data_IF_758888405305
#
_entry.id   IF_758888405305
#
_cell.length_a   1.000
_cell.length_b   1.000
_cell.length_c   1.000
_cell.angle_alpha   90.00
_cell.angle_beta   90.00
_cell.angle_gamma   90.00
#
_symmetry.space_group_name_H-M   'P 1'
#
loop_
_entity.id
_entity.type
_entity.pdbx_description
1 polymer ?
#
# COMPACT_ATOMS: atom_id res chain seq x y z
N UNK A 1 2.09 -25.18 4.99
CA UNK A 1 1.18 -25.00 3.98
C UNK A 1 0.93 -23.37 3.50
N UNK A 2 0.79 -23.67 2.36
CA UNK A 2 0.04 -22.58 1.87
C UNK A 2 -1.22 -22.40 0.82
N UNK A 3 -2.18 -21.73 1.45
CA UNK A 3 -3.47 -21.26 1.12
C UNK A 3 -3.43 -19.92 0.09
N UNK A 4 -3.57 -20.25 -1.32
CA UNK A 4 -3.45 -19.30 -2.53
C UNK A 4 -5.12 -19.11 -3.07
N UNK A 5 -6.13 -17.85 -2.84
CA UNK A 5 -6.95 -17.55 -3.08
C UNK A 5 -6.84 -16.84 -4.75
N UNK A 6 -7.54 -17.51 -5.79
CA UNK A 6 -7.45 -17.06 -6.83
C UNK A 6 -9.10 -16.95 -7.00
N UNK A 7 -9.47 -16.31 -8.76
CA UNK A 7 -10.70 -16.28 -8.96
C UNK A 7 -10.68 -17.53 -9.74
N UNK A 8 -9.90 -18.23 -10.52
CA UNK A 8 -9.74 -19.44 -11.28
C UNK A 8 -8.47 -20.23 -11.01
N UNK A 9 -8.40 -21.01 -11.80
CA UNK A 9 -6.69 -21.84 -12.08
C UNK A 9 -5.89 -21.09 -13.08
N UNK A 10 -6.31 -19.84 -14.28
CA UNK A 10 -5.58 -19.06 -14.94
C UNK A 10 -5.20 -18.20 -14.63
N UNK A 11 -5.83 -17.37 -12.96
CA UNK A 11 -5.24 -16.17 -12.28
C UNK A 11 -4.53 -16.67 -10.74
N UNK A 12 -4.26 -18.73 -10.96
CA UNK A 12 -3.64 -18.57 -9.77
C UNK A 12 -1.70 -18.44 -10.32
N UNK A 13 -1.52 -17.01 -9.78
CA UNK A 13 -0.14 -16.66 -10.29
C UNK A 13 0.90 -17.77 -9.43
N UNK A 14 1.94 -18.03 -10.65
CA UNK A 14 2.88 -18.91 -9.75
C UNK A 14 2.80 -20.12 -9.68
N UNK A 15 1.55 -21.12 -10.18
CA UNK A 15 0.99 -22.30 -10.15
C UNK A 15 2.04 -23.18 -10.27
N UNK A 16 2.64 -23.42 -11.41
CA UNK A 16 3.46 -24.35 -12.11
C UNK A 16 4.69 -24.46 -11.22
N UNK A 17 5.23 -23.38 -10.44
CA UNK A 17 6.46 -22.91 -10.26
C UNK A 17 5.81 -23.62 -8.89
N UNK A 18 4.93 -23.02 -7.87
CA UNK A 18 4.96 -23.39 -6.34
C UNK A 18 4.68 -24.86 -6.69
N UNK A 19 3.58 -25.52 -7.39
CA UNK A 19 3.53 -26.99 -7.65
C UNK A 19 4.92 -27.88 -7.43
N UNK A 20 5.71 -27.18 -8.18
CA UNK A 20 7.08 -28.02 -8.51
C UNK A 20 7.38 -27.47 -7.42
N UNK A 21 7.93 -26.32 -6.62
CA UNK A 21 8.04 -26.61 -4.98
C UNK A 21 7.26 -27.43 -4.17
N UNK A 22 6.46 -27.79 -4.50
CA UNK A 22 5.50 -28.44 -3.07
C UNK A 22 5.86 -30.21 -3.56
N UNK A 23 6.46 -30.21 -4.93
CA UNK A 23 6.49 -31.23 -5.09
C UNK A 23 7.62 -32.15 -4.68
N UNK A 24 8.88 -31.13 -4.45
CA UNK A 24 10.66 -31.36 -4.19
C UNK A 24 10.77 -30.81 -2.41
N UNK A 25 9.79 -29.91 -1.95
CA UNK A 25 9.98 -29.50 -0.56
C UNK A 25 8.91 -30.49 0.55
N UNK A 26 9.00 -31.37 1.60
CA UNK A 26 8.48 -32.39 1.97
C UNK A 26 7.33 -31.63 2.74
N UNK A 27 7.66 -30.32 3.55
CA UNK A 27 7.59 -29.36 4.32
C UNK A 27 6.38 -28.36 3.80
N UNK A 28 6.84 -28.21 2.29
CA UNK A 28 5.40 -27.60 1.78
C UNK A 28 4.09 -27.88 1.02
N UNK A 29 3.34 -27.61 1.84
CA UNK A 29 1.75 -28.37 1.15
C UNK A 29 0.82 -26.32 0.27
N UNK A 30 0.15 -26.66 -0.84
CA UNK A 30 -0.14 -25.66 -1.68
C UNK A 30 -1.73 -26.27 -1.79
N UNK A 31 -2.67 -25.49 -1.73
CA UNK A 31 -3.76 -25.51 -1.25
C UNK A 31 -4.40 -24.33 -2.40
N UNK A 32 -4.73 -24.35 -3.54
CA UNK A 32 -5.86 -23.86 -4.00
C UNK A 32 -7.17 -23.24 -3.89
N UNK A 33 -7.64 -22.28 -3.86
CA UNK A 33 -8.92 -22.05 -3.17
C UNK A 33 -9.63 -21.06 -4.69
N UNK A 34 -10.06 -21.73 -5.42
CA UNK A 34 -10.73 -20.76 -6.52
C UNK A 34 -12.17 -20.22 -6.04
N UNK A 35 -12.41 -18.82 -5.95
CA UNK A 35 -13.58 -18.36 -5.62
C UNK A 35 -14.60 -18.42 -6.22
N UNK A 36 -14.53 -18.36 -7.80
CA UNK A 36 -15.63 -18.59 -8.47
C UNK A 36 -16.25 -20.07 -8.50
N UNK A 37 -15.70 -21.43 -8.01
CA UNK A 37 -16.49 -22.79 -8.04
C UNK A 37 -16.31 -22.57 -6.70
N UNK A 38 -15.76 -22.78 -5.43
CA UNK A 38 -15.98 -22.50 -4.43
C UNK A 38 -16.09 -21.23 -3.09
N UNK A 39 -16.54 -20.46 -3.92
CA UNK A 39 -17.08 -19.23 -3.28
C UNK A 39 -15.96 -18.32 -2.64
N UNK A 40 -15.89 -17.36 -1.91
CA UNK A 40 -14.92 -16.82 -1.28
C UNK A 40 -14.32 -17.23 -0.14
N UNK A 41 -13.16 -17.27 0.44
CA UNK A 41 -12.27 -17.53 1.63
C UNK A 41 -13.31 -16.83 2.73
N UNK A 42 -14.28 -17.90 3.83
CA UNK A 42 -14.07 -16.84 5.15
C UNK A 42 -13.40 -18.26 6.30
N UNK A 43 -12.91 -17.57 7.45
CA UNK A 43 -12.53 -17.40 8.17
C UNK A 43 -13.03 -18.94 8.97
N UNK A 44 -13.74 -19.34 9.09
CA UNK A 44 -14.52 -20.33 9.41
C UNK A 44 -14.13 -22.05 8.59
N UNK A 45 -13.58 -21.69 6.93
CA UNK A 45 -12.64 -22.58 6.30
C UNK A 45 -11.80 -23.00 7.29
N UNK A 46 -10.95 -22.47 7.72
CA UNK A 46 -10.18 -22.95 8.45
C UNK A 46 -9.61 -23.80 9.74
N UNK A 47 -10.91 -24.29 10.12
CA UNK A 47 -11.11 -25.24 10.86
C UNK A 47 -11.04 -26.51 10.05
N UNK A 48 -11.42 -26.50 8.74
CA UNK A 48 -11.02 -27.72 7.64
C UNK A 48 -10.40 -27.40 7.30
N UNK A 49 -9.95 -27.01 6.56
CA UNK A 49 -8.06 -26.72 5.89
C UNK A 49 -7.07 -26.71 6.51
N UNK A 50 -6.77 -26.27 7.84
CA UNK A 50 -5.87 -26.61 8.61
C UNK A 50 -6.89 -26.82 10.34
N UNK A 51 -6.97 -28.11 10.85
CA UNK A 51 -7.73 -27.68 11.89
C UNK A 51 -7.01 -27.26 13.00
N UNK A 52 -5.32 -27.44 13.31
CA UNK A 52 -4.56 -26.90 14.25
C UNK A 52 -3.96 -25.20 13.80
N UNK A 53 -4.49 -24.43 13.11
CA UNK A 53 -4.76 -23.33 13.15
C UNK A 53 -4.39 -22.19 13.68
N UNK A 54 -4.91 -22.23 14.61
CA UNK A 54 -5.20 -21.76 16.46
C UNK A 54 -3.94 -21.37 17.21
N UNK A 55 -2.79 -22.91 16.95
CA UNK A 55 -1.28 -23.25 17.29
C UNK A 55 -0.38 -22.51 16.29
N UNK A 56 -0.86 -22.17 15.33
CA UNK A 56 0.73 -22.04 13.62
C UNK A 56 0.18 -20.23 13.84
N UNK A 57 1.80 -19.99 13.30
CA UNK A 57 1.77 -18.72 13.18
C UNK A 57 1.47 -18.22 11.63
N UNK A 58 0.92 -17.49 11.36
CA UNK A 58 0.00 -17.31 10.21
C UNK A 58 0.26 -15.76 10.11
N UNK A 59 0.87 -15.93 8.30
CA UNK A 59 0.77 -14.73 7.89
C UNK A 59 -0.43 -14.96 6.39
N UNK A 60 -1.54 -13.34 6.69
CA UNK A 60 -1.79 -13.16 5.40
C UNK A 60 -1.91 -11.58 4.99
N UNK A 61 -1.70 -11.78 3.24
CA UNK A 61 -1.75 -10.28 2.46
C UNK A 61 -2.88 -11.00 1.42
N UNK A 62 -3.76 -9.96 1.45
CA UNK A 62 -5.01 -9.92 0.28
C UNK A 62 -6.02 -8.90 0.35
N UNK A 63 -7.06 -8.92 0.16
CA UNK A 63 -7.82 -7.95 0.03
C UNK A 63 -8.60 -7.55 1.16
N UNK A 64 -8.98 -6.25 1.71
CA UNK A 64 -8.99 -5.93 2.78
C UNK A 64 -10.25 -6.51 3.84
N UNK A 65 -11.18 -6.86 3.04
CA UNK A 65 -12.52 -7.30 3.50
C UNK A 65 -12.58 -9.16 4.43
N UNK A 66 -11.23 -9.70 3.72
CA UNK A 66 -10.60 -10.69 3.98
C UNK A 66 -9.84 -10.70 5.44
N UNK A 67 -9.10 -9.68 5.16
CA UNK A 67 -8.07 -9.56 6.59
C UNK A 67 -8.62 -9.13 7.45
N UNK A 68 -9.32 -8.15 7.15
CA UNK A 68 -10.48 -7.64 8.25
C UNK A 68 -11.17 -8.54 9.03
N UNK A 69 -11.45 -10.14 8.09
CA UNK A 69 -12.41 -10.64 8.70
C UNK A 69 -11.27 -11.70 9.35
N UNK A 70 -10.47 -11.86 8.75
CA UNK A 70 -8.98 -12.77 9.73
C UNK A 70 -8.67 -12.24 11.39
N UNK A 71 -8.45 -10.90 10.92
CA UNK A 71 -8.37 -10.62 12.32
C UNK A 71 -9.30 -10.56 13.29
N UNK A 72 -10.34 -10.18 13.25
CA UNK A 72 -11.31 -10.23 14.11
C UNK A 72 -11.74 -12.38 14.35
N UNK A 73 -11.56 -13.01 13.56
CA UNK A 73 -11.80 -14.49 13.93
C UNK A 73 -10.58 -14.94 14.73
N UNK A 74 -9.45 -14.73 13.96
CA UNK A 74 -8.16 -15.17 15.37
C UNK A 74 -8.13 -14.35 17.16
N UNK A 75 -8.39 -13.22 16.50
CA UNK A 75 -8.85 -12.44 17.95
C UNK A 75 -9.67 -12.92 18.77
N UNK A 76 -10.79 -12.87 18.35
CA UNK A 76 -12.03 -14.11 18.90
C UNK A 76 -11.41 -15.31 19.74
N UNK A 77 -10.55 -15.96 19.29
CA UNK A 77 -10.32 -17.40 19.32
C UNK A 77 -8.81 -17.17 20.43
N UNK A 78 -8.83 -16.36 21.21
CA UNK A 78 -7.48 -15.58 21.52
C UNK A 78 -6.20 -15.64 21.13
N UNK A 79 -6.02 -16.23 19.88
CA UNK A 79 -4.71 -16.20 18.86
C UNK A 79 -4.22 -15.40 18.09
N UNK A 80 -4.90 -13.89 18.23
CA UNK A 80 -4.54 -12.75 17.72
C UNK A 80 -2.83 -12.34 17.42
N UNK A 81 -1.85 -12.77 18.37
CA UNK A 81 -0.67 -12.90 18.23
C UNK A 81 0.28 -13.81 17.15
N UNK A 82 -0.71 -14.23 17.01
CA UNK A 82 0.09 -15.40 15.69
C UNK A 82 -0.45 -15.46 14.63
N UNK A 83 -1.90 -14.21 14.14
CA UNK A 83 -1.93 -13.70 12.93
C UNK A 83 -1.15 -12.58 12.51
N UNK A 84 -0.09 -12.16 11.76
CA UNK A 84 0.48 -11.41 10.97
C UNK A 84 -0.52 -11.21 9.27
N UNK A 85 -0.39 -9.37 9.22
CA UNK A 85 -1.63 -9.35 8.40
C UNK A 85 -0.48 -8.11 7.67
N UNK A 86 -0.25 -8.57 6.47
CA UNK A 86 0.00 -7.54 5.34
C UNK A 86 -0.88 -6.88 4.39
N UNK A 87 -1.08 -5.52 4.56
CA UNK A 87 -1.36 -4.88 3.64
C UNK A 87 -1.33 -4.22 2.09
N UNK A 88 -1.79 -4.33 1.08
CA UNK A 88 -1.20 -3.68 -0.41
C UNK A 88 -1.93 -2.64 -1.04
N UNK A 89 -2.37 -1.87 0.06
CA UNK A 89 -3.38 -0.36 0.10
C UNK A 89 -2.71 0.91 -0.18
N UNK A 90 -3.08 1.84 -1.00
CA UNK A 90 -3.09 3.07 -0.92
C UNK A 90 -3.99 3.63 0.71
N UNK A 91 -3.53 4.29 1.00
CA UNK A 91 -4.16 4.94 2.34
C UNK A 91 -5.42 5.56 1.85
N UNK A 92 -6.80 6.14 2.20
CA UNK A 92 -7.39 6.75 1.50
C UNK A 92 -7.35 7.82 1.35
N UNK A 93 -7.61 8.45 0.29
CA UNK A 93 -7.61 9.71 0.48
C UNK A 93 -9.34 10.36 0.63
N UNK A 94 -9.23 11.06 1.68
CA UNK A 94 -9.75 12.03 2.75
C UNK A 94 -10.62 12.67 1.44
N UNK A 95 -11.84 12.56 1.16
CA UNK A 95 -12.80 13.87 -0.02
C UNK A 95 -12.51 14.84 0.75
N UNK A 96 -11.34 16.00 0.15
CA UNK A 96 -10.84 17.14 0.73
C UNK A 96 -12.36 17.76 1.47
N UNK A 97 -12.16 17.92 2.61
CA UNK A 97 -12.49 18.40 3.71
C UNK A 97 -12.68 19.97 3.36
N UNK A 98 -13.59 20.81 3.70
CA UNK A 98 -13.56 22.15 3.19
C UNK A 98 -12.80 22.92 3.73
N UNK A 99 -11.72 22.67 4.22
CA UNK A 99 -10.43 23.91 4.09
C UNK A 99 -9.80 24.03 2.92
N UNK A 100 -9.93 25.09 2.57
CA UNK A 100 -8.99 25.44 0.91
C UNK A 100 -7.28 25.14 1.58
N UNK A 101 -6.76 24.36 1.29
CA UNK A 101 -5.60 24.19 1.08
C UNK A 101 -5.62 25.42 0.17
N UNK A 102 -4.61 26.21 0.21
CA UNK A 102 -3.78 27.42 -0.84
C UNK A 102 -3.08 26.45 -2.26
N UNK A 103 -3.11 26.14 -3.36
CA UNK A 103 -2.37 26.06 -4.16
C UNK A 103 -1.38 26.69 -4.02
N UNK A 104 -0.22 25.98 -4.53
CA UNK A 104 1.35 26.37 -4.52
C UNK A 104 1.89 27.03 -5.59
N UNK A 105 3.10 27.52 -6.00
CA UNK A 105 4.54 27.33 -6.57
C UNK A 105 5.58 26.69 -6.01
N UNK A 106 5.53 25.54 -6.89
CA UNK A 106 6.96 24.60 -6.19
C UNK A 106 7.85 24.92 -7.34
N UNK A 107 9.32 25.11 -6.52
CA UNK A 107 10.57 24.95 -7.43
C UNK A 107 11.19 24.18 -7.22
N UNK A 108 11.96 23.58 -8.26
CA UNK A 108 12.81 22.62 -8.32
C UNK A 108 14.38 22.98 -7.81
N UNK A 109 14.72 22.87 -6.78
CA UNK A 109 16.47 23.84 -6.84
C UNK A 109 17.59 23.76 -7.48
N UNK A 110 18.16 22.11 -8.00
CA UNK A 110 18.77 21.93 -8.70
C UNK A 110 18.51 22.03 -10.26
N UNK A 111 17.15 21.84 -10.80
CA UNK A 111 16.78 21.58 -12.02
C UNK A 111 16.93 23.29 -12.48
N UNK A 112 15.99 23.77 -11.43
CA UNK A 112 15.74 25.18 -11.17
C UNK A 112 14.08 25.61 -12.23
N UNK A 113 13.31 24.52 -12.17
CA UNK A 113 12.21 24.71 -13.01
C UNK A 113 11.15 25.37 -11.58
N UNK A 114 10.33 25.48 -12.12
CA UNK A 114 8.81 26.26 -11.48
C UNK A 114 7.82 25.86 -12.21
N UNK A 115 6.73 25.55 -11.29
CA UNK A 115 5.35 24.74 -11.49
C UNK A 115 4.18 25.11 -10.87
N UNK A 116 3.21 25.16 -11.30
CA UNK A 116 2.14 25.48 -10.07
C UNK A 116 1.45 24.13 -9.49
N UNK A 117 1.08 24.37 -8.59
CA UNK A 117 1.15 23.25 -8.12
C UNK A 117 0.06 23.06 -7.56
N UNK A 118 -1.37 22.64 -7.78
CA UNK A 118 -2.70 22.98 -7.33
C UNK A 118 -2.20 21.13 -6.02
N UNK A 119 -3.23 22.31 -4.64
CA UNK A 119 -3.14 21.53 -3.75
C UNK A 119 -3.58 20.13 -3.72
N UNK A 120 -4.76 19.79 -4.37
CA UNK A 120 -5.29 18.40 -4.57
C UNK A 120 -4.24 17.25 -5.52
N UNK A 121 -3.27 18.21 -6.27
CA UNK A 121 -2.54 17.13 -7.12
C UNK A 121 -1.31 16.49 -6.41
N UNK A 122 -0.81 15.67 -6.76
CA UNK A 122 0.81 14.91 -5.83
C UNK A 122 1.49 15.84 -6.61
N UNK A 123 2.54 16.03 -5.35
CA UNK A 123 3.58 16.82 -6.38
C UNK A 123 4.71 16.04 -7.12
N UNK A 124 4.58 14.70 -7.07
CA UNK A 124 5.23 13.55 -7.73
C UNK A 124 4.28 14.12 -9.33
N UNK A 125 2.97 13.95 -9.47
CA UNK A 125 2.50 14.34 -10.91
C UNK A 125 2.79 15.67 -11.70
N UNK A 126 2.75 16.94 -10.87
CA UNK A 126 3.42 18.07 -10.69
C UNK A 126 4.50 18.12 -11.26
N UNK A 127 5.31 17.70 -10.89
CA UNK A 127 6.96 17.77 -11.45
C UNK A 127 7.23 16.46 -12.75
N UNK A 128 6.45 15.47 -12.95
CA UNK A 128 6.53 14.81 -14.02
C UNK A 128 5.80 15.70 -15.06
N UNK A 129 5.01 16.60 -15.23
CA UNK A 129 4.13 17.22 -16.15
C UNK A 129 4.88 18.90 -16.21
N UNK A 130 5.86 18.96 -15.67
CA UNK A 130 6.85 20.02 -15.89
C UNK A 130 8.56 19.66 -16.08
N UNK A 131 8.84 18.11 -16.48
CA UNK A 131 9.76 18.02 -16.98
C UNK A 131 10.87 17.32 -16.28
N UNK A 132 10.14 17.44 -15.35
CA UNK A 132 11.44 17.16 -14.00
C UNK A 132 11.54 15.47 -13.59
N UNK A 133 12.81 15.17 -13.45
CA UNK A 133 13.25 13.81 -13.05
C UNK A 133 13.12 13.44 -11.76
N UNK A 134 11.63 13.01 -11.33
CA UNK A 134 11.38 12.64 -10.03
C UNK A 134 11.40 11.40 -10.04
N UNK A 135 11.67 11.09 -8.41
CA UNK A 135 11.99 9.62 -7.86
C UNK A 135 10.64 8.78 -7.84
N UNK A 136 10.42 7.94 -8.37
CA UNK A 136 9.09 7.58 -8.35
C UNK A 136 8.98 5.83 -8.13
N UNK A 137 8.18 5.27 -7.50
CA UNK A 137 7.90 3.96 -7.17
C UNK A 137 6.13 3.11 -7.66
N UNK A 138 5.97 3.03 -6.47
CA UNK A 138 4.47 2.81 -6.29
C UNK A 138 3.40 3.29 -6.50
N UNK A 139 3.88 4.83 -6.30
CA UNK A 139 2.49 5.99 -6.28
C UNK A 139 1.41 5.87 -5.74
N UNK A 140 1.78 5.34 -4.46
CA UNK A 140 0.67 4.91 -3.45
C UNK A 140 1.52 5.22 -2.37
N UNK A 141 2.63 5.73 -1.37
CA UNK A 141 2.59 6.03 -0.55
C UNK A 141 3.00 4.93 0.26
N UNK A 142 3.72 3.57 -0.34
CA UNK A 142 3.64 2.70 0.76
C UNK A 142 5.12 2.22 0.67
N UNK A 143 5.87 2.55 -0.80
CA UNK A 143 7.19 1.54 -1.07
C UNK A 143 8.55 2.83 -0.70
N UNK A 144 8.50 4.16 -0.75
CA UNK A 144 9.00 5.12 -0.23
C UNK A 144 9.96 5.88 -1.05
N UNK A 145 10.28 5.18 -2.62
CA UNK A 145 11.13 5.35 -3.85
C UNK A 145 11.01 6.76 -4.38
N UNK A 146 9.89 7.52 -3.85
CA UNK A 146 9.30 8.74 -4.08
C UNK A 146 10.03 9.78 -3.26
N UNK A 147 10.85 9.62 -2.20
CA UNK A 147 11.54 10.65 -1.51
C UNK A 147 12.15 11.64 -1.61
N UNK A 148 12.00 12.57 -1.46
CA UNK A 148 12.33 14.16 -1.68
C UNK A 148 12.65 14.85 -0.79
N UNK A 149 13.96 15.66 -0.28
CA UNK A 149 13.72 16.50 0.81
C UNK A 149 13.19 18.01 0.41
N UNK A 150 12.40 18.24 1.45
CA UNK A 150 11.76 19.75 1.53
C UNK A 150 12.97 20.51 1.78
N UNK A 151 13.10 21.74 0.92
CA UNK A 151 14.32 22.92 1.53
C UNK A 151 13.65 23.70 1.93
N UNK A 152 12.12 24.00 1.63
CA UNK A 152 11.52 25.31 2.59
C UNK A 152 9.85 24.86 2.09
N UNK A 153 8.42 25.33 2.51
CA UNK A 153 7.38 25.52 3.02
C UNK A 153 6.89 24.11 3.48
N UNK A 154 5.44 24.18 2.91
CA UNK A 154 4.75 23.30 3.74
C UNK A 154 4.22 21.96 2.30
N UNK A 155 4.08 21.41 3.05
CA UNK A 155 3.51 19.87 2.15
C UNK A 155 1.98 19.62 2.90
N UNK A 156 0.91 18.68 2.45
CA UNK A 156 -0.28 18.23 2.90
C UNK A 156 -0.31 16.87 2.30
N UNK A 157 -0.45 15.16 3.67
CA UNK A 157 -0.69 14.41 2.53
C UNK A 157 -2.40 14.29 2.33
N UNK A 158 -2.20 14.03 1.23
CA UNK A 158 -3.50 13.57 0.60
C UNK A 158 -4.17 12.72 0.81
N UNK A 159 -3.51 11.79 1.89
CA UNK A 159 -4.33 10.60 2.38
C UNK A 159 -5.00 11.07 4.23
N UNK A 160 -4.41 12.22 4.92
CA UNK A 160 -4.53 12.06 5.72
C UNK A 160 -5.16 13.31 6.06
N UNK A 161 -4.75 14.64 5.01
CA UNK A 161 -5.01 15.88 5.58
C UNK A 161 -3.98 16.53 6.53
N UNK A 162 -2.61 15.99 7.07
CA UNK A 162 -2.57 16.15 7.80
C UNK A 162 -1.06 17.50 7.21
N UNK A 163 -0.89 18.73 7.21
CA UNK A 163 0.00 19.40 6.81
C UNK A 163 1.10 19.62 7.79
N UNK A 164 2.28 19.25 7.06
CA UNK A 164 3.73 19.14 7.69
C UNK A 164 5.22 19.76 6.75
N UNK A 165 6.21 19.60 6.78
CA UNK A 165 7.06 20.54 6.44
C UNK A 165 8.17 20.93 7.19
N UNK A 166 9.34 20.19 7.16
CA UNK A 166 10.25 21.01 8.34
C UNK A 166 11.65 20.94 7.12
N UNK A 167 12.36 21.93 7.01
CA UNK A 167 13.50 22.07 6.19
C UNK A 167 14.64 21.08 6.52
N UNK A 168 14.79 19.82 5.23
CA UNK A 168 15.35 19.12 5.12
C UNK A 168 14.29 17.15 5.40
N UNK A 169 13.41 18.14 5.69
CA UNK A 169 12.15 16.43 5.91
C UNK A 169 12.36 15.84 4.43
N UNK A 170 11.99 14.37 4.37
CA UNK A 170 12.31 13.46 3.31
C UNK A 170 10.59 13.53 3.17
N UNK A 171 9.79 14.02 2.11
CA UNK A 171 8.38 14.23 1.98
C UNK A 171 8.08 12.93 1.11
N UNK A 172 7.62 11.93 0.52
CA UNK A 172 6.85 11.31 0.01
C UNK A 172 5.99 12.18 -1.67
N UNK A 173 6.72 12.58 -2.30
CA UNK A 173 5.76 13.53 -3.31
C UNK A 173 4.18 12.68 -4.21
N UNK A 174 4.68 11.28 -4.14
CA UNK A 174 3.13 10.97 -4.91
C UNK A 174 2.10 10.35 -3.75
N UNK A 175 2.29 11.39 -2.35
CA UNK A 175 1.09 11.41 -1.72
C UNK A 175 0.77 12.59 -0.77
N UNK A 176 1.80 13.49 -1.24
CA UNK A 176 2.33 14.41 -0.76
C UNK A 176 1.65 15.24 -1.64
N UNK A 177 0.80 16.70 -1.54
CA UNK A 177 0.27 17.66 -2.37
C UNK A 177 0.74 19.23 -1.93
N UNK A 178 1.02 20.19 -2.49
CA UNK A 178 0.97 21.64 -1.88
C UNK A 178 0.76 22.62 -1.06
N UNK A 179 1.38 22.92 0.09
CA UNK A 179 0.40 23.48 0.95
C UNK A 179 0.42 25.06 0.94
N UNK A 180 0.48 25.92 -0.11
CA UNK A 180 1.18 26.99 -0.83
C UNK A 180 2.90 26.95 -1.41
N UNK A 181 3.24 28.01 -1.65
CA UNK A 181 4.63 28.25 -1.89
C UNK A 181 5.32 26.82 -1.40
N UNK A 182 6.33 26.36 -1.70
CA UNK A 182 7.47 25.07 -1.73
C UNK A 182 8.46 25.10 -2.75
N UNK A 183 9.97 24.60 -2.12
CA UNK A 183 10.88 24.49 -2.61
C UNK A 183 11.16 22.99 -2.08
N UNK A 184 11.78 21.98 -2.97
CA UNK A 184 11.96 20.68 -3.12
C UNK A 184 13.60 20.37 -3.85
N UNK A 185 14.45 19.82 -3.16
CA UNK A 185 15.79 19.59 -3.24
C UNK A 185 16.52 18.82 -4.72
N UNK A 186 15.11 19.10 -5.64
CA UNK A 186 15.28 17.88 -7.42
C UNK A 186 15.46 19.31 -8.03
#
# INVERSE_FOLDING_TARGET
MLLHIAPGPDEFLFRAELTGLAARLPWLSVHARYTRTAGRLVPEHMSVLCPDWYDRETWACGPDGLLDALERHWAAAGAGERLRVERFRPAPVPSAGAGATPDGRIRFERSGIEADAPASVPLLETGEAAGVAMPYGCRRGICFGCLVPLVHGRVRDLRTGELHGEPGELIQTCVNGAAGPLVLAL
#
